data_IF_045711440472
#
_entry.id   IF_045711440472
#
_cell.length_a   1.000
_cell.length_b   1.000
_cell.length_c   1.000
_cell.angle_alpha   90.00
_cell.angle_beta   90.00
_cell.angle_gamma   90.00
#
_symmetry.space_group_name_H-M   'P 1'
#
loop_
_entity.id
_entity.type
_entity.pdbx_description
1 polymer ?
#
# COMPACT_ATOMS: atom_id res chain seq x y z
N UNK A 1 12.42 0.10 -15.72
CA UNK A 1 13.42 1.01 -14.82
C UNK A 1 12.86 1.32 -13.37
N UNK A 2 13.64 0.61 -12.39
CA UNK A 2 13.73 0.54 -10.94
C UNK A 2 13.67 2.15 -11.23
N UNK A 3 12.31 2.60 -9.88
CA UNK A 3 12.54 3.72 -9.02
C UNK A 3 13.48 3.55 -8.06
N UNK A 4 13.02 2.81 -7.35
CA UNK A 4 13.77 2.13 -5.96
C UNK A 4 14.20 0.30 -5.46
N UNK A 5 15.81 0.51 -6.21
CA UNK A 5 15.93 -1.14 -6.20
C UNK A 5 15.72 -1.90 -5.16
N UNK A 6 15.73 -1.18 -4.18
CA UNK A 6 15.21 -2.21 -2.94
C UNK A 6 14.21 -2.18 -2.33
N UNK A 7 13.33 -1.45 -2.52
CA UNK A 7 11.81 -1.34 -2.22
C UNK A 7 10.74 -1.73 -3.62
N UNK A 8 11.02 -1.25 -4.78
CA UNK A 8 9.90 -1.81 -5.84
C UNK A 8 9.81 -3.86 -6.05
N UNK A 9 8.70 -4.01 -6.13
CA UNK A 9 8.48 -5.29 -5.82
C UNK A 9 7.71 -5.43 -7.44
N UNK A 10 7.96 -5.86 -8.46
CA UNK A 10 6.98 -6.81 -9.69
C UNK A 10 5.74 -7.06 -9.09
N UNK A 11 4.36 -7.38 -9.78
CA UNK A 11 3.19 -7.79 -9.28
C UNK A 11 2.50 -7.93 -10.41
N UNK A 12 1.90 -8.94 -10.61
CA UNK A 12 0.52 -8.83 -11.92
C UNK A 12 -0.90 -8.09 -11.11
N UNK A 13 -1.30 -7.18 -12.31
CA UNK A 13 -2.92 -6.93 -12.37
C UNK A 13 -3.35 -6.97 -13.09
N UNK A 14 -4.36 -8.40 -12.64
CA UNK A 14 -5.50 -8.86 -13.09
C UNK A 14 -6.56 -9.20 -12.70
N UNK A 15 -8.03 -9.39 -13.25
CA UNK A 15 -9.13 -9.57 -12.61
C UNK A 15 -9.66 -10.48 -11.44
N UNK A 16 -8.87 -11.42 -11.49
CA UNK A 16 -8.74 -12.49 -10.00
C UNK A 16 -7.36 -12.48 -9.52
N UNK A 17 -7.71 -13.31 -8.50
CA UNK A 17 -6.07 -13.86 -7.85
C UNK A 17 -5.76 -14.91 -8.42
N UNK A 18 -6.40 -15.72 -8.82
CA UNK A 18 -5.92 -16.88 -10.00
C UNK A 18 -5.32 -16.39 -11.27
N UNK A 19 -5.57 -15.51 -11.90
CA UNK A 19 -4.86 -14.74 -13.11
C UNK A 19 -3.58 -13.83 -12.83
N UNK A 20 -3.96 -13.39 -11.35
CA UNK A 20 -2.27 -12.79 -10.70
C UNK A 20 -1.46 -14.28 -10.71
N UNK A 21 -1.74 -15.06 -9.97
CA UNK A 21 -1.28 -16.10 -9.77
C UNK A 21 -0.55 -16.69 -10.80
N UNK A 22 -0.96 -16.88 -12.48
CA UNK A 22 -0.58 -17.53 -13.38
C UNK A 22 0.81 -16.75 -14.40
N UNK A 23 0.07 -15.00 -13.89
CA UNK A 23 1.05 -14.12 -14.74
C UNK A 23 2.34 -14.91 -14.05
N UNK A 24 1.80 -14.26 -12.12
CA UNK A 24 3.23 -14.69 -11.55
C UNK A 24 3.91 -15.60 -11.72
N UNK A 25 3.50 -16.82 -11.76
CA UNK A 25 4.09 -18.26 -11.76
C UNK A 25 4.97 -18.19 -13.38
N UNK A 26 4.66 -17.35 -14.63
CA UNK A 26 5.34 -17.28 -15.90
C UNK A 26 6.54 -16.28 -16.24
N UNK A 27 6.43 -15.49 -14.44
CA UNK A 27 7.33 -14.63 -14.59
C UNK A 27 8.59 -14.27 -13.32
N UNK A 28 8.29 -15.16 -12.78
CA UNK A 28 9.23 -15.43 -11.38
C UNK A 28 10.49 -15.81 -11.54
N UNK A 29 11.30 -15.41 -11.02
CA UNK A 29 12.56 -16.21 -10.64
C UNK A 29 13.36 -15.34 -11.68
N UNK A 30 15.34 -15.94 -11.44
CA UNK A 30 16.22 -15.40 -12.06
C UNK A 30 15.75 -15.32 -13.05
N UNK A 31 16.45 -14.30 -13.77
CA UNK A 31 16.52 -14.40 -15.48
C UNK A 31 18.18 -14.21 -16.16
N UNK A 32 18.82 -14.05 -14.77
CA UNK A 32 20.57 -14.12 -14.56
C UNK A 32 20.73 -12.54 -15.57
N UNK A 33 19.75 -11.33 -15.14
CA UNK A 33 20.01 -10.31 -15.40
C UNK A 33 20.72 -9.39 -13.93
N UNK A 34 19.73 -9.60 -12.97
CA UNK A 34 19.53 -9.13 -12.08
C UNK A 34 19.89 -10.06 -10.61
N UNK A 35 21.12 -10.02 -9.98
CA UNK A 35 21.55 -10.82 -9.18
C UNK A 35 21.15 -10.15 -7.80
N UNK A 36 20.05 -9.52 -7.67
CA UNK A 36 19.16 -9.57 -6.51
C UNK A 36 18.43 -10.70 -6.34
N UNK A 37 17.57 -10.71 -7.12
CA UNK A 37 16.89 -11.85 -7.64
C UNK A 37 17.19 -13.35 -7.28
N UNK A 38 16.26 -14.01 -6.10
CA UNK A 38 16.54 -15.09 -5.38
C UNK A 38 15.71 -16.31 -5.65
N UNK A 39 16.32 -17.25 -5.99
CA UNK A 39 15.41 -18.15 -6.42
C UNK A 39 14.32 -19.38 -5.79
N UNK A 40 13.33 -18.72 -6.05
CA UNK A 40 12.08 -19.37 -5.12
C UNK A 40 11.01 -20.26 -5.69
N UNK A 41 10.30 -21.06 -4.99
CA UNK A 41 9.48 -21.88 -5.32
C UNK A 41 8.19 -21.26 -5.63
N UNK A 42 7.40 -20.59 -6.53
CA UNK A 42 5.87 -20.81 -6.16
C UNK A 42 4.86 -21.59 -6.99
N UNK A 43 4.56 -22.25 -6.12
CA UNK A 43 3.23 -23.37 -6.77
C UNK A 43 2.48 -23.22 -5.68
N UNK A 44 1.28 -22.64 -6.03
CA UNK A 44 0.31 -21.54 -5.55
C UNK A 44 -1.21 -22.97 -5.66
N UNK A 45 -1.21 -23.88 -6.75
CA UNK A 45 -1.73 -24.93 -7.16
C UNK A 45 -1.46 -26.10 -5.93
N UNK A 46 -0.20 -26.29 -5.37
CA UNK A 46 -0.04 -26.72 -4.24
C UNK A 46 -0.12 -26.76 -2.87
N UNK A 47 -1.00 -25.52 -2.85
CA UNK A 47 -1.02 -24.55 -1.41
C UNK A 47 -2.43 -25.59 -1.31
N UNK A 48 -2.78 -26.49 -0.45
CA UNK A 48 -3.77 -27.29 -0.51
C UNK A 48 -4.76 -26.82 0.63
N UNK A 49 -5.46 -27.37 1.54
CA UNK A 49 -7.03 -26.86 1.97
C UNK A 49 -6.50 -25.19 2.70
N UNK A 50 -6.83 -24.31 2.08
CA UNK A 50 -6.48 -22.82 2.77
C UNK A 50 -6.60 -22.55 4.33
N UNK A 51 -7.62 -23.23 4.49
CA UNK A 51 -8.44 -23.71 5.96
C UNK A 51 -7.29 -24.00 7.24
N UNK A 52 -6.51 -24.71 6.71
CA UNK A 52 -5.00 -25.07 7.16
C UNK A 52 -4.42 -23.76 7.69
N UNK A 53 -4.72 -22.52 6.95
CA UNK A 53 -3.72 -21.40 7.00
C UNK A 53 -4.00 -20.68 8.41
N UNK A 54 -3.42 -19.89 9.35
CA UNK A 54 -3.89 -18.93 10.87
C UNK A 54 -3.94 -17.80 10.12
N UNK A 55 -5.32 -16.82 10.30
CA UNK A 55 -5.61 -15.79 9.33
C UNK A 55 -5.30 -14.45 10.84
N UNK A 56 -4.73 -13.93 10.77
CA UNK A 56 -4.57 -13.05 11.27
C UNK A 56 -4.93 -11.53 10.67
N UNK A 57 -5.14 -10.77 11.62
CA UNK A 57 -6.02 -9.12 11.19
C UNK A 57 -5.57 -8.04 11.76
N UNK A 58 -4.62 -6.81 11.61
CA UNK A 58 -4.09 -5.97 12.10
C UNK A 58 -5.58 -4.76 13.07
N UNK A 59 -5.37 -5.24 13.88
CA UNK A 59 -6.78 -4.81 14.94
C UNK A 59 -6.98 -3.48 14.48
N UNK A 60 -5.63 -2.66 14.58
CA UNK A 60 -5.78 -1.46 14.70
C UNK A 60 -6.65 -0.62 13.09
N UNK A 61 -6.80 -1.04 12.74
CA UNK A 61 -7.14 -0.55 10.90
C UNK A 61 -8.44 -1.07 11.41
N UNK A 62 -8.90 -1.65 11.96
CA UNK A 62 -10.51 -2.01 12.47
C UNK A 62 -11.42 -1.46 13.41
N UNK A 63 -10.20 -0.82 14.62
CA UNK A 63 -10.47 -0.25 15.35
C UNK A 63 -11.44 0.96 14.52
N UNK A 64 -12.35 1.57 15.65
CA UNK A 64 -13.07 2.97 15.72
C UNK A 64 -12.25 3.75 15.21
N UNK A 65 -12.64 4.95 14.06
CA UNK A 65 -11.37 5.71 13.53
C UNK A 65 -11.50 7.42 15.03
N UNK A 66 -10.25 7.81 15.15
CA UNK A 66 -10.29 8.16 16.08
C UNK A 66 -10.51 10.04 15.58
N UNK A 67 -11.37 11.32 16.29
CA UNK A 67 -11.62 11.97 16.15
C UNK A 67 -10.35 13.09 15.02
N UNK A 68 -10.91 13.59 13.70
CA UNK A 68 -9.84 14.23 13.39
C UNK A 68 -9.19 15.22 13.56
N UNK A 69 -7.87 15.65 14.32
CA UNK A 69 -7.48 16.82 14.88
C UNK A 69 -7.06 17.81 13.49
N UNK A 70 -7.51 18.97 12.91
CA UNK A 70 -7.11 19.37 12.24
C UNK A 70 -6.11 20.70 12.77
N UNK A 71 -5.26 20.89 12.02
CA UNK A 71 -4.14 22.08 12.05
C UNK A 71 -4.59 23.50 12.81
N UNK A 72 -4.49 23.93 13.93
CA UNK A 72 -4.99 25.19 14.16
C UNK A 72 -3.87 26.11 14.35
N UNK A 73 -4.97 27.65 13.74
CA UNK A 73 -3.73 28.82 13.14
C UNK A 73 -2.50 29.02 14.26
N UNK A 74 -1.26 29.18 13.86
CA UNK A 74 -0.44 29.70 14.15
C UNK A 74 -0.41 30.78 14.76
N UNK A 75 0.16 31.73 16.01
CA UNK A 75 0.55 32.70 15.97
C UNK A 75 1.41 33.83 15.10
N UNK A 76 1.19 34.68 14.34
CA UNK A 76 1.59 35.47 13.53
C UNK A 76 1.49 34.77 11.96
N UNK A 77 0.52 33.94 11.81
CA UNK A 77 0.72 33.08 10.66
C UNK A 77 0.89 33.65 9.38
N UNK A 78 1.22 34.00 8.07
CA UNK A 78 1.31 34.53 6.97
C UNK A 78 0.04 33.96 6.36
N UNK A 79 -0.41 35.31 5.05
CA UNK A 79 -1.84 34.50 4.30
C UNK A 79 -1.49 33.29 3.62
N UNK A 80 -0.04 33.18 3.18
CA UNK A 80 0.25 32.02 2.47
C UNK A 80 0.14 30.87 2.83
N UNK A 81 0.91 30.67 4.73
CA UNK A 81 1.05 29.61 5.45
C UNK A 81 -0.31 29.09 5.91
N UNK A 82 -1.39 30.72 5.81
CA UNK A 82 -3.06 30.41 6.61
C UNK A 82 -3.41 29.32 5.29
N UNK A 83 -3.19 29.59 3.62
CA UNK A 83 -3.68 29.11 3.04
C UNK A 83 -3.47 27.44 2.61
N UNK A 84 -1.91 27.38 2.80
CA UNK A 84 -1.51 26.05 2.72
C UNK A 84 -1.77 25.10 3.85
N UNK A 85 -2.33 25.68 5.24
CA UNK A 85 -3.02 25.06 6.46
C UNK A 85 -4.55 24.81 5.93
N UNK A 86 -5.02 25.65 5.41
CA UNK A 86 -6.63 25.51 5.12
C UNK A 86 -6.77 24.50 4.39
N UNK A 87 -5.87 24.24 3.15
CA UNK A 87 -5.54 23.30 2.12
C UNK A 87 -5.05 21.72 2.28
N UNK A 88 -4.40 21.88 3.28
CA UNK A 88 -4.43 20.48 4.34
C UNK A 88 -5.46 20.21 5.29
N UNK A 89 -5.77 20.71 5.91
CA UNK A 89 -7.28 20.57 6.72
C UNK A 89 -8.44 20.09 5.95
N UNK A 90 -8.64 20.87 4.62
CA UNK A 90 -9.35 20.24 3.67
C UNK A 90 -9.14 19.18 3.41
N UNK A 91 -8.24 18.54 2.82
CA UNK A 91 -7.31 16.90 2.21
C UNK A 91 -7.73 16.43 2.88
N UNK A 92 -7.49 16.44 4.41
CA UNK A 92 -7.24 15.64 5.78
C UNK A 92 -9.03 15.14 6.08
N UNK A 93 -9.85 16.35 5.67
CA UNK A 93 -10.69 16.08 6.35
C UNK A 93 -11.51 15.34 5.74
N UNK A 94 -11.33 15.24 4.10
CA UNK A 94 -12.09 15.12 2.87
C UNK A 94 -11.42 12.91 3.50
N UNK A 95 -10.28 13.22 3.39
CA UNK A 95 -9.39 12.02 3.54
C UNK A 95 -10.12 11.23 4.53
N UNK A 96 -10.67 11.57 5.58
CA UNK A 96 -10.84 10.79 7.28
C UNK A 96 -12.35 10.68 7.05
N UNK A 97 -13.12 11.06 5.98
CA UNK A 97 -14.48 11.13 6.01
C UNK A 97 -14.46 9.77 4.97
N UNK A 98 -13.94 9.66 4.05
CA UNK A 98 -13.78 8.69 2.88
C UNK A 98 -13.72 7.54 3.84
N UNK A 99 -12.06 7.74 4.55
CA UNK A 99 -12.17 6.47 5.40
C UNK A 99 -13.00 5.73 6.33
N UNK A 100 -13.67 6.75 6.96
CA UNK A 100 -14.83 6.68 7.76
C UNK A 100 -16.26 5.82 7.21
N UNK A 101 -16.45 6.40 5.72
CA UNK A 101 -17.25 5.71 4.72
C UNK A 101 -16.83 4.50 4.35
N UNK A 102 -15.57 4.10 4.04
CA UNK A 102 -14.71 2.51 3.82
C UNK A 102 -14.87 1.96 4.47
N UNK A 103 -14.81 2.19 5.85
CA UNK A 103 -14.42 1.16 7.44
C UNK A 103 -15.53 0.69 7.37
N UNK A 104 -16.71 0.66 7.03
CA UNK A 104 -17.80 -0.07 7.05
C UNK A 104 -17.68 -1.61 5.67
N UNK A 105 -17.24 -1.35 5.16
CA UNK A 105 -16.56 -2.54 3.90
C UNK A 105 -15.76 -3.23 4.50
N UNK A 106 -14.71 -2.81 5.62
CA UNK A 106 -13.19 -3.40 6.31
C UNK A 106 -14.33 -4.29 7.13
N UNK A 107 -15.10 -3.63 7.90
CA UNK A 107 -15.60 -4.82 9.32
C UNK A 107 -16.80 -5.64 8.47
N UNK A 108 -17.07 -5.78 7.07
CA UNK A 108 -17.97 -6.67 6.61
C UNK A 108 -17.12 -7.49 6.15
N UNK A 109 -15.75 -7.53 5.35
CA UNK A 109 -14.56 -8.34 5.63
C UNK A 109 -14.73 -8.94 6.43
N UNK A 110 -14.56 -8.52 7.61
CA UNK A 110 -13.82 -9.48 8.79
C UNK A 110 -15.20 -11.09 8.89
N UNK A 111 -16.54 -9.91 8.70
CA UNK A 111 -17.76 -10.90 9.05
C UNK A 111 -18.18 -12.11 7.92
N UNK A 112 -17.63 -11.85 7.11
CA UNK A 112 -17.56 -12.34 5.51
C UNK A 112 -16.47 -13.68 5.85
N UNK A 113 -15.21 -13.10 6.10
CA UNK A 113 -14.27 -14.41 6.70
C UNK A 113 -14.87 -14.93 8.03
N UNK A 114 -15.25 -14.57 8.79
CA UNK A 114 -15.62 -15.14 9.73
C UNK A 114 -16.79 -16.79 9.73
N UNK A 115 -18.10 -16.10 8.25
CA UNK A 115 -19.09 -17.05 7.66
C UNK A 115 -17.97 -17.86 6.88
N UNK A 116 -16.94 -18.00 6.28
CA UNK A 116 -16.16 -18.90 5.72
C UNK A 116 -15.14 -19.90 6.60
N UNK A 117 -16.02 -19.71 7.93
CA UNK A 117 -14.75 -20.86 8.78
C UNK A 117 -13.67 -19.66 9.05
N UNK A 118 -13.14 -18.90 9.10
CA UNK A 118 -12.09 -18.71 9.65
C UNK A 118 -11.84 -17.65 11.04
N UNK A 119 -11.01 -18.35 11.98
CA UNK A 119 -10.83 -18.11 13.10
C UNK A 119 -9.54 -16.55 13.23
N UNK A 120 -10.11 -15.36 13.20
CA UNK A 120 -9.05 -13.94 13.13
C UNK A 120 -8.38 -14.22 14.44
N UNK A 121 -7.26 -13.84 14.38
CA UNK A 121 -6.16 -14.10 15.12
C UNK A 121 -5.88 -12.50 15.17
N UNK A 122 -5.76 -11.54 15.84
CA UNK A 122 -5.57 -9.90 16.53
C UNK A 122 -4.04 -9.99 16.46
N UNK A 123 -3.53 -9.39 15.32
CA UNK A 123 -2.00 -8.67 15.53
C UNK A 123 -1.94 -7.39 15.39
N UNK A 124 -0.69 -6.66 16.17
CA UNK A 124 -0.43 -5.39 15.65
C UNK A 124 0.71 -5.29 14.78
N UNK A 125 1.03 -3.91 14.12
CA UNK A 125 1.85 -3.56 13.31
C UNK A 125 2.87 -3.57 14.18
N UNK A 126 4.71 -3.90 14.07
CA UNK A 126 5.05 -3.12 15.17
C UNK A 126 5.53 -1.70 15.82
N UNK A 127 5.67 -0.91 16.89
CA UNK A 127 5.96 0.37 16.35
C UNK A 127 7.34 0.90 16.27
N UNK A 128 7.13 1.24 15.08
CA UNK A 128 8.66 1.45 14.75
C UNK A 128 8.24 3.05 13.49
N UNK A 129 9.43 3.73 13.17
CA UNK A 129 9.62 5.01 12.83
C UNK A 129 8.91 4.72 11.12
N UNK A 130 8.25 4.25 10.49
CA UNK A 130 8.34 4.28 8.80
C UNK A 130 8.35 4.99 7.84
N UNK A 131 7.53 6.18 8.47
CA UNK A 131 7.48 7.56 7.61
C UNK A 131 8.98 7.44 7.61
N UNK A 132 9.80 7.80 8.82
CA UNK A 132 11.29 8.46 8.61
C UNK A 132 11.91 7.43 7.73
N UNK A 133 11.60 6.34 8.05
CA UNK A 133 12.60 5.65 6.51
C UNK A 133 11.95 5.32 5.21
N UNK A 134 11.42 6.12 4.71
CA UNK A 134 10.76 6.71 3.33
C UNK A 134 11.48 7.21 2.55
N UNK A 135 12.79 8.19 3.54
CA UNK A 135 13.81 8.92 2.84
C UNK A 135 14.87 7.82 1.84
N UNK A 136 14.42 6.44 2.16
CA UNK A 136 15.39 5.59 1.19
C UNK A 136 14.55 5.39 0.37
N UNK A 137 13.34 5.75 -0.12
CA UNK A 137 12.91 5.28 -1.50
C UNK A 137 13.11 6.57 -1.97
N UNK A 138 13.14 8.26 -1.67
CA UNK A 138 13.42 9.60 -2.43
C UNK A 138 15.06 9.54 -2.73
N UNK A 139 15.80 9.14 -1.79
CA UNK A 139 17.08 8.66 -2.15
C UNK A 139 17.88 7.93 -3.18
N UNK A 140 16.91 7.07 -3.00
CA UNK A 140 17.11 5.63 -4.16
C UNK A 140 16.51 6.49 -5.53
N UNK A 141 15.51 6.73 -5.41
CA UNK A 141 14.87 7.19 -6.75
C UNK A 141 15.54 8.97 -7.29
N UNK A 142 15.98 9.50 -6.41
CA UNK A 142 17.15 10.57 -6.88
C UNK A 142 18.10 10.03 -7.50
N UNK A 143 18.93 9.18 -7.24
CA UNK A 143 19.80 8.11 -7.47
C UNK A 143 19.34 7.50 -8.79
N UNK A 144 18.37 6.99 -9.30
CA UNK A 144 17.45 6.26 -10.53
C UNK A 144 17.49 7.74 -11.54
N UNK A 145 17.04 8.53 -10.99
CA UNK A 145 16.86 9.88 -12.27
C UNK A 145 17.95 10.97 -12.30
N UNK A 146 18.93 10.63 -11.50
CA UNK A 146 20.29 11.59 -11.62
C UNK A 146 20.56 12.31 -12.91
N UNK A 147 20.50 11.21 -13.76
CA UNK A 147 20.90 12.32 -15.34
C UNK A 147 19.27 13.34 -15.85
N UNK A 148 18.22 12.60 -15.34
CA UNK A 148 17.11 13.70 -15.48
C UNK A 148 17.72 14.88 -14.82
N UNK A 149 17.45 14.66 -13.75
CA UNK A 149 17.98 16.08 -12.88
C UNK A 149 19.09 16.67 -13.25
N UNK A 150 20.37 15.88 -13.35
CA UNK A 150 21.64 16.92 -13.88
C UNK A 150 21.23 17.44 -15.26
N UNK A 151 20.86 17.24 -16.32
CA UNK A 151 20.49 17.71 -17.90
C UNK A 151 19.33 18.81 -17.73
N UNK A 152 18.55 18.89 -16.58
CA UNK A 152 17.57 19.79 -16.59
C UNK A 152 16.19 19.17 -16.92
N UNK A 153 15.71 18.45 -17.56
CA UNK A 153 15.05 17.52 -17.79
C UNK A 153 13.60 17.20 -17.19
N UNK A 154 13.90 17.71 -15.77
CA UNK A 154 13.48 17.26 -14.22
C UNK A 154 11.92 18.44 -14.72
N UNK A 155 12.56 19.08 -15.07
CA UNK A 155 11.27 20.47 -15.51
C UNK A 155 10.12 20.12 -16.54
N UNK A 156 10.44 18.98 -17.68
CA UNK A 156 9.72 18.66 -18.38
C UNK A 156 8.68 17.34 -17.86
N UNK A 157 8.29 17.55 -16.37
CA UNK A 157 7.85 16.60 -16.25
C UNK A 157 6.17 17.34 -15.16
N UNK A 158 5.55 17.06 -15.52
CA UNK A 158 3.74 17.95 -15.57
C UNK A 158 3.71 18.47 -14.33
N UNK A 159 4.14 17.24 -12.86
CA UNK A 159 3.47 18.20 -11.63
C UNK A 159 5.31 18.56 -10.88
N UNK A 160 4.78 20.07 -10.28
CA UNK A 160 6.44 20.86 -9.78
C UNK A 160 6.03 20.89 -8.73
N UNK A 161 5.22 20.80 -7.82
CA UNK A 161 4.74 20.85 -6.58
C UNK A 161 6.38 20.52 -5.63
N UNK A 162 6.00 21.19 -4.33
CA UNK A 162 7.07 20.81 -3.58
C UNK A 162 7.25 19.34 -3.03
N UNK A 163 5.67 18.57 -2.88
CA UNK A 163 6.14 17.17 -2.52
C UNK A 163 6.21 16.19 -4.05
N UNK A 164 6.12 17.02 -5.26
CA UNK A 164 6.10 16.17 -6.45
C UNK A 164 7.59 15.25 -6.83
N UNK A 165 7.73 15.03 -7.33
CA UNK A 165 8.91 14.26 -7.98
C UNK A 165 10.59 14.81 -8.15
N UNK A 166 9.72 15.50 -9.09
CA UNK A 166 10.90 16.44 -9.74
C UNK A 166 11.82 17.06 -8.64
N UNK A 167 10.88 17.94 -7.42
CA UNK A 167 11.48 18.75 -6.30
C UNK A 167 12.11 17.60 -5.29
N UNK A 168 11.05 16.18 -5.08
CA UNK A 168 12.05 15.57 -4.24
C UNK A 168 13.28 14.83 -4.84
N UNK A 169 13.51 14.47 -6.16
CA UNK A 169 15.24 14.19 -6.97
C UNK A 169 15.73 15.26 -6.44
N UNK A 170 15.70 16.78 -6.60
CA UNK A 170 16.53 17.88 -6.20
C UNK A 170 16.72 17.58 -4.38
N UNK A 171 15.90 17.66 -3.70
CA UNK A 171 15.98 17.96 -2.58
C UNK A 171 16.56 16.52 -1.83
N UNK A 172 16.84 15.41 -1.83
CA UNK A 172 16.92 14.32 -1.69
C UNK A 172 18.49 14.08 -1.85
N UNK A 173 18.68 14.61 -2.69
CA UNK A 173 20.44 14.87 -3.22
C UNK A 173 20.96 15.30 -1.93
N UNK A 174 20.42 16.57 -1.07
CA UNK A 174 20.97 17.29 0.26
C UNK A 174 21.20 16.20 1.47
N UNK A 175 20.44 14.72 1.84
CA UNK A 175 20.46 13.79 2.31
C UNK A 175 21.77 13.30 2.65
N UNK A 176 22.32 13.76 3.92
CA UNK A 176 23.60 12.57 4.65
C UNK A 176 23.42 11.33 4.55
N UNK A 177 24.73 10.96 3.88
CA UNK A 177 25.25 9.49 3.78
C UNK A 177 24.84 8.96 5.23
N UNK A 178 25.07 9.42 5.72
CA UNK A 178 24.78 8.68 7.76
C UNK A 178 23.41 9.03 7.91
N UNK A 179 22.15 9.69 7.19
CA UNK A 179 21.11 9.26 7.55
C UNK A 179 20.61 8.23 6.80
N UNK A 180 21.00 7.76 5.49
CA UNK A 180 20.52 6.93 4.24
C UNK A 180 21.20 5.41 5.32
N UNK A 181 22.10 5.59 5.66
CA UNK A 181 22.95 4.17 6.68
C UNK A 181 22.30 3.96 7.70
N UNK A 182 21.70 5.36 8.58
CA UNK A 182 21.04 4.81 9.91
C UNK A 182 19.74 4.19 9.26
N UNK A 183 18.92 5.09 8.18
CA UNK A 183 17.45 4.33 7.89
C UNK A 183 17.73 2.80 7.18
N UNK A 184 18.51 2.40 6.61
CA UNK A 184 18.85 0.98 6.49
C UNK A 184 19.31 0.28 7.50
N UNK A 185 19.71 0.87 8.76
CA UNK A 185 20.05 0.06 9.86
C UNK A 185 18.74 -0.12 10.56
N UNK A 186 17.85 0.93 10.29
CA UNK A 186 16.56 0.78 10.79
C UNK A 186 15.28 0.01 10.54
N UNK A 187 15.71 0.13 9.02
CA UNK A 187 14.92 -0.77 8.13
C UNK A 187 14.64 -2.11 8.20
N UNK A 188 16.45 -2.77 8.65
CA UNK A 188 17.02 -3.79 8.94
C UNK A 188 15.73 -4.42 9.93
N UNK A 189 15.86 -3.76 11.12
CA UNK A 189 15.19 -4.20 12.45
C UNK A 189 13.82 -4.19 12.15
N UNK A 190 13.38 -3.56 10.83
CA UNK A 190 12.07 -3.26 10.56
C UNK A 190 11.85 -4.87 9.91
N UNK A 191 12.38 -5.13 9.32
CA UNK A 191 12.50 -6.61 8.50
C UNK A 191 12.31 -7.70 9.26
N UNK A 192 13.19 -7.68 10.75
CA UNK A 192 13.00 -8.33 11.42
C UNK A 192 11.22 -8.99 12.45
N UNK A 193 11.22 -7.70 12.91
CA UNK A 193 9.93 -7.49 13.67
C UNK A 193 8.99 -7.93 12.54
N UNK A 194 8.99 -7.52 11.81
CA UNK A 194 7.58 -7.74 10.79
C UNK A 194 7.36 -9.00 10.27
N UNK A 195 8.46 -9.46 10.37
CA UNK A 195 8.65 -11.12 10.04
C UNK A 195 8.14 -12.50 11.13
N UNK A 196 8.45 -11.32 12.10
CA UNK A 196 8.05 -12.36 13.41
C UNK A 196 6.67 -12.33 13.19
N UNK A 197 5.73 -11.57 13.16
CA UNK A 197 4.32 -11.78 12.77
C UNK A 197 4.23 -12.75 12.06
N UNK A 198 4.30 -13.45 11.06
CA UNK A 198 4.86 -14.72 10.14
C UNK A 198 5.14 -15.57 11.23
N UNK A 199 5.67 -15.62 11.95
CA UNK A 199 5.53 -16.72 13.50
C UNK A 199 4.58 -17.26 13.60
N UNK A 200 3.59 -16.00 13.93
CA UNK A 200 2.14 -16.68 14.84
C UNK A 200 0.86 -16.38 13.59
N UNK A 201 1.02 -16.19 12.58
CA UNK A 201 -0.34 -16.28 11.32
C UNK A 201 0.68 -16.25 10.08
N UNK A 202 0.02 -17.18 8.95
CA UNK A 202 0.23 -17.13 7.71
C UNK A 202 0.11 -16.00 6.92
N UNK A 203 -1.41 -15.47 6.99
CA UNK A 203 -1.55 -14.45 6.48
C UNK A 203 -2.17 -12.97 7.52
N UNK A 204 -2.20 -12.09 6.67
CA UNK A 204 -2.57 -11.15 7.87
C UNK A 204 -3.90 -10.56 6.92
N UNK A 205 -4.62 -10.31 7.60
CA UNK A 205 -5.91 -9.30 6.80
C UNK A 205 -5.92 -7.65 6.94
N UNK A 206 -5.73 -6.63 6.32
CA UNK A 206 -5.62 -5.56 6.35
C UNK A 206 -6.67 -4.56 5.55
N UNK A 207 -7.01 -2.97 5.95
CA UNK A 207 -7.60 -2.39 5.11
C UNK A 207 -6.08 -2.09 4.24
N UNK A 208 -6.64 -1.28 2.94
CA UNK A 208 -5.76 -1.21 1.72
C UNK A 208 -4.84 0.07 1.88
N UNK A 209 -4.98 0.99 2.50
CA UNK A 209 -4.59 2.33 3.06
C UNK A 209 -4.00 2.12 4.45
N UNK A 210 -3.04 2.98 4.64
CA UNK A 210 -2.24 2.74 6.32
C UNK A 210 -1.04 2.81 6.55
N UNK A 211 -0.41 2.35 7.48
CA UNK A 211 1.20 2.48 7.70
C UNK A 211 1.44 0.90 7.17
N UNK A 212 0.91 -0.15 7.19
CA UNK A 212 0.88 -1.52 6.74
C UNK A 212 1.91 -1.63 5.18
N UNK A 213 1.16 -0.30 4.45
CA UNK A 213 1.57 -0.24 3.04
C UNK A 213 2.84 0.06 3.25
N UNK A 214 3.29 1.35 3.66
CA UNK A 214 4.70 1.91 3.96
C UNK A 214 5.47 0.77 4.38
N UNK A 215 5.24 0.00 5.55
CA UNK A 215 5.93 -1.03 6.34
C UNK A 215 6.26 -2.30 5.49
N UNK A 216 5.31 -2.86 4.70
CA UNK A 216 5.33 -3.81 3.38
C UNK A 216 6.17 -3.29 2.04
N UNK A 217 6.52 -2.24 1.82
CA UNK A 217 7.46 -1.49 1.13
C UNK A 217 8.54 -1.48 1.40
N UNK A 218 9.01 -1.11 2.68
CA UNK A 218 10.29 -1.18 3.35
C UNK A 218 11.00 -2.43 3.69
N UNK A 219 9.73 -3.47 3.80
CA UNK A 219 10.42 -4.52 4.70
C UNK A 219 10.45 -5.96 3.35
N UNK A 220 9.31 -6.12 2.12
CA UNK A 220 9.71 -6.49 1.30
C UNK A 220 8.50 -7.48 1.33
N UNK A 221 7.74 -7.86 2.49
CA UNK A 221 6.80 -8.80 2.44
C UNK A 221 5.78 -8.35 1.34
N UNK A 222 5.62 -9.67 0.52
CA UNK A 222 4.02 -9.68 -0.31
C UNK A 222 2.94 -9.52 0.12
N UNK A 223 2.10 -8.53 -0.65
CA UNK A 223 1.07 -8.25 -0.67
C UNK A 223 -0.47 -8.66 -1.49
N UNK A 224 -1.64 -8.56 -1.46
CA UNK A 224 -2.58 -8.97 -2.41
C UNK A 224 -3.54 -8.10 -2.33
N UNK A 225 -3.51 -7.28 -3.44
CA UNK A 225 -5.14 -6.72 -2.68
C UNK A 225 -6.20 -7.37 -4.27
N UNK A 226 -7.54 -7.45 -3.15
CA UNK A 226 -8.83 -7.88 -3.40
C UNK A 226 -9.69 -6.98 -3.23
N UNK A 227 -11.06 -6.55 -4.87
CA UNK A 227 -11.93 -6.09 -4.44
C UNK A 227 -12.79 -6.44 -3.42
N UNK A 228 -13.31 -5.68 -2.20
CA UNK A 228 -14.07 -5.93 -1.39
C UNK A 228 -15.35 -5.14 -1.41
N UNK A 229 -15.95 -5.12 -2.41
CA UNK A 229 -17.09 -3.60 -2.85
C UNK A 229 -17.05 -2.87 -3.51
N UNK A 230 -18.51 -2.00 -3.85
CA UNK A 230 -18.35 -1.12 -4.58
C UNK A 230 -18.75 -0.43 -3.33
N UNK A 231 -18.28 1.16 -3.78
CA UNK A 231 -19.01 2.11 -2.94
C UNK A 231 -20.46 2.96 -3.59
N UNK A 232 -21.40 3.41 -2.55
CA UNK A 232 -22.23 3.64 -3.07
C UNK A 232 -22.63 4.99 -3.53
N UNK A 233 -23.72 5.19 -4.07
CA UNK A 233 -24.49 6.73 -3.99
C UNK A 233 -23.86 7.65 -3.27
N UNK A 234 -24.31 7.21 -1.53
CA UNK A 234 -23.50 8.15 -0.20
C UNK A 234 -21.84 8.31 -0.11
N UNK A 235 -21.23 7.76 -1.30
CA UNK A 235 -20.08 8.19 -1.06
C UNK A 235 -19.38 9.37 -1.05
N UNK A 236 -18.34 9.73 -0.13
CA UNK A 236 -17.78 10.70 0.23
C UNK A 236 -16.78 11.05 -1.28
N UNK A 237 -17.22 12.46 -2.30
CA UNK A 237 -16.15 12.30 -3.85
C UNK A 237 -14.76 12.80 -3.16
N UNK A 238 -13.75 12.34 -4.08
CA UNK A 238 -12.51 12.63 -3.49
C UNK A 238 -12.54 13.99 -3.74
N UNK A 239 -11.27 14.77 -3.24
CA UNK A 239 -10.90 16.32 -3.24
C UNK A 239 -10.71 16.62 -4.73
N UNK A 240 -10.91 17.19 -5.21
CA UNK A 240 -10.74 17.78 -5.97
C UNK A 240 -8.47 18.06 -6.12
N UNK A 241 -8.30 17.70 -7.10
CA UNK A 241 -6.67 17.71 -7.13
C UNK A 241 -6.86 19.06 -8.55
N UNK A 242 -6.41 20.09 -7.93
CA UNK A 242 -6.35 21.05 -8.83
C UNK A 242 -4.72 21.18 -10.36
N UNK A 243 -4.31 19.78 -10.75
CA UNK A 243 -3.44 19.39 -11.84
C UNK A 243 -4.25 18.90 -12.79
N UNK A 244 -5.35 18.83 -13.13
CA UNK A 244 -6.31 18.54 -14.20
C UNK A 244 -6.50 17.35 -14.17
N UNK A 245 -5.92 16.22 -13.16
CA UNK A 245 -6.02 14.64 -13.17
C UNK A 245 -7.93 14.38 -12.82
N UNK A 246 -8.03 12.82 -13.15
CA UNK A 246 -9.34 12.65 -12.91
C UNK A 246 -9.73 12.98 -11.77
N UNK A 247 -10.89 13.47 -10.98
CA UNK A 247 -11.26 13.55 -9.66
C UNK A 247 -12.37 12.44 -9.70
N UNK A 248 -12.21 11.68 -10.27
CA UNK A 248 -13.22 10.17 -10.03
C UNK A 248 -12.62 9.29 -8.96
N UNK A 249 -11.34 9.19 -8.56
CA UNK A 249 -10.73 8.23 -7.92
C UNK A 249 -11.17 8.18 -6.57
N UNK A 250 -11.97 7.29 -6.00
CA UNK A 250 -12.77 7.09 -5.14
C UNK A 250 -14.11 7.39 -4.73
N UNK A 251 -14.85 8.13 -5.51
CA UNK A 251 -16.06 8.28 -5.78
C UNK A 251 -16.95 7.13 -5.64
N UNK A 252 -18.24 7.45 -5.53
CA UNK A 252 -19.74 6.90 -5.98
C UNK A 252 -19.71 5.45 -6.92
N UNK A 253 -19.93 4.27 -6.72
CA UNK A 253 -19.09 3.29 -7.72
C UNK A 253 -17.85 2.68 -7.95
N UNK A 254 -16.85 3.43 -7.82
CA UNK A 254 -15.85 2.91 -7.60
C UNK A 254 -15.24 1.67 -6.90
N UNK A 255 -14.31 1.12 -6.39
CA UNK A 255 -14.09 -0.23 -5.54
C UNK A 255 -13.61 -0.19 -4.55
N UNK A 256 -14.40 -0.49 -3.16
CA UNK A 256 -13.27 -0.91 -2.07
C UNK A 256 -12.36 -2.05 -1.80
N UNK A 257 -11.04 -1.81 -1.67
CA UNK A 257 -10.14 -2.93 -1.71
C UNK A 257 -10.05 -3.07 -0.40
N UNK A 258 -9.27 -4.72 -0.22
CA UNK A 258 -9.06 -5.48 0.91
C UNK A 258 -7.77 -5.57 0.74
N UNK A 259 -6.46 -5.93 2.32
CA UNK A 259 -4.94 -6.52 1.34
C UNK A 259 -5.15 -7.71 2.27
N UNK A 260 -4.36 -8.50 1.61
CA UNK A 260 -3.53 -9.95 2.31
C UNK A 260 -1.92 -9.58 2.44
N UNK A 261 -1.19 -9.82 3.79
CA UNK A 261 -0.58 -9.49 3.27
C UNK A 261 0.39 -11.19 3.73
N UNK A 262 1.42 -11.62 3.72
CA UNK A 262 2.15 -13.11 3.95
C UNK A 262 3.61 -12.72 4.63
N UNK A 263 4.24 -14.00 4.75
CA UNK A 263 5.68 -13.74 5.04
C UNK A 263 6.63 -13.99 4.08
N UNK A 264 7.96 -13.37 3.82
CA UNK A 264 8.82 -13.52 2.46
C UNK A 264 8.53 -14.85 1.43
N UNK A 265 8.35 -14.75 0.41
CA UNK A 265 8.04 -16.17 -0.27
C UNK A 265 6.87 -16.63 -0.13
N UNK A 266 6.02 -16.30 0.48
CA UNK A 266 4.45 -16.66 0.85
C UNK A 266 2.95 -16.10 -0.03
N UNK A 267 4.06 -16.00 -1.48
CA UNK A 267 3.12 -15.94 -2.03
C UNK A 267 1.64 -16.78 -2.55
N UNK A 268 2.48 -17.51 -2.81
CA UNK A 268 1.60 -19.08 -3.17
C UNK A 268 0.29 -19.33 -2.13
N UNK A 269 0.57 -18.84 -0.97
CA UNK A 269 -0.24 -18.63 0.42
C UNK A 269 -1.64 -17.64 0.26
N UNK A 270 -0.42 -16.54 -0.17
CA UNK A 270 -1.83 -15.19 -0.54
C UNK A 270 -2.56 -15.59 -1.91
N UNK A 271 -1.87 -16.15 -3.29
CA UNK A 271 -2.51 -16.21 -4.31
C UNK A 271 -4.43 -17.35 -3.96
N UNK A 272 -3.90 -18.35 -2.92
CA UNK A 272 -5.02 -19.46 -2.84
C UNK A 272 -6.06 -19.07 -1.56
N UNK A 273 -5.48 -17.86 -0.39
CA UNK A 273 -6.33 -17.51 0.18
C UNK A 273 -7.30 -16.41 -0.76
N UNK A 274 -6.59 -15.51 -1.37
CA UNK A 274 -7.19 -14.80 -1.85
C UNK A 274 -8.25 -15.00 -2.88
N UNK A 275 -7.85 -16.27 -3.45
CA UNK A 275 -8.84 -16.73 -5.03
C UNK A 275 -9.77 -17.52 -4.12
N UNK A 276 -9.41 -17.94 -2.56
CA UNK A 276 -10.82 -18.46 -1.72
C UNK A 276 -12.27 -17.42 -1.48
N UNK A 277 -11.48 -16.17 -0.70
CA UNK A 277 -12.12 -15.11 -0.58
C UNK A 277 -12.90 -14.54 -1.74
N UNK A 278 -12.22 -14.16 -2.92
CA UNK A 278 -13.17 -13.71 -4.13
C UNK A 278 -14.21 -15.10 -4.25
N UNK A 279 -13.88 -16.33 -4.90
CA UNK A 279 -15.05 -17.19 -5.16
C UNK A 279 -16.12 -17.12 -3.95
N UNK A 280 -15.81 -16.81 -2.52
CA UNK A 280 -16.84 -16.41 -1.30
C UNK A 280 -17.67 -14.95 -1.38
N UNK A 281 -17.21 -13.68 -2.40
CA UNK A 281 -17.81 -12.90 -2.34
C UNK A 281 -18.58 -12.22 -3.61
N UNK A 282 -17.44 -12.66 -4.58
CA UNK A 282 -17.67 -12.54 -6.21
C UNK A 282 -17.32 -11.15 -6.37
N UNK A 283 -16.82 -10.10 -6.00
CA UNK A 283 -16.55 -8.76 -5.89
C UNK A 283 -15.60 -8.53 -7.12
N UNK A 284 -15.00 -9.28 -7.49
CA UNK A 284 -13.33 -9.91 -8.81
C UNK A 284 -14.74 -9.66 -10.03
N UNK A 285 -16.02 -10.36 -10.12
CA UNK A 285 -16.93 -10.08 -10.94
C UNK A 285 -17.64 -8.62 -11.69
N UNK A 286 -17.68 -8.08 -10.75
CA UNK A 286 -18.13 -6.88 -10.79
C UNK A 286 -17.14 -5.80 -11.76
N UNK A 287 -17.85 -5.27 -12.48
CA UNK A 287 -17.15 -4.23 -13.92
C UNK A 287 -18.03 -3.18 -13.99
N UNK A 288 -17.32 -2.04 -14.17
CA UNK A 288 -18.05 -0.37 -14.45
C UNK A 288 -19.27 -1.12 -15.76
N UNK A 289 -20.13 -0.51 -16.22
CA UNK A 289 -21.00 -0.55 -17.32
C UNK A 289 -19.98 0.32 -18.43
N UNK A 290 -20.16 -0.16 -19.34
CA UNK A 290 -19.00 0.19 -20.89
C UNK A 290 -20.47 0.08 -21.50
N UNK A 291 -20.70 2.03 -21.62
CA UNK A 291 -21.95 2.58 -22.11
C UNK A 291 -21.25 2.28 -24.18
#
# INVERSE_FOLDING_TARGET
MALSWTMDKLGPIARSAEDCALVLQAIHGPDGKDASVVPATFDWAGVGDWHSLRIGYLKSEFNPLQPLKLDEPAAGETPEKKKDREKRNAEQTASHARRAYDQRYDLAALDKLRAMGVQLIPVQLPKLPYGAMTNLLTAEGAAAFDDLTLSGRDKLLTAQGPEDWPNLFRTARFYPAVEYIQANRARTLAVQQVSALFNEVDIIVTATTGMQLVATNLTGHPALIVPNGLRGAAAPSPPKIDDGENDDIGGPGTPVSLTFLAGHYQDAQLAAFGHAYQQATGFHKLHPKLD
#
